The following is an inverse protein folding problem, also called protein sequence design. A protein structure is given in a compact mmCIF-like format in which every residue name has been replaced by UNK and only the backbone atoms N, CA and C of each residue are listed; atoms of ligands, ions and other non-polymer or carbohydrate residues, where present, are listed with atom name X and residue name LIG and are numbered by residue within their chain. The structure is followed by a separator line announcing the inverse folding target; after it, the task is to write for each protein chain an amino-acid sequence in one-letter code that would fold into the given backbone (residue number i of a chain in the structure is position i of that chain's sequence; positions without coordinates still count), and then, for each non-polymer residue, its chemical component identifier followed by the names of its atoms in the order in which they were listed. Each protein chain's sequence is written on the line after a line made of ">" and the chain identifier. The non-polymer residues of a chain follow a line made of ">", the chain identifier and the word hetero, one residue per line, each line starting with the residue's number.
data_IF_327890428165
#
_entry.id   IF_327890428165
#
_cell.length_a   1.000
_cell.length_b   1.000
_cell.length_c   1.000
_cell.angle_alpha   90.00
_cell.angle_beta   90.00
_cell.angle_gamma   90.00
#
_symmetry.space_group_name_H-M   'P 1'
#
loop_
_entity.id
_entity.type
_entity.pdbx_description
1 polymer ?
#
# COMPACT_ATOMS: atom_id res chain seq x y z
N UNK A 1 -68.93 9.69 2.18
CA UNK A 1 -68.42 8.67 1.54
C UNK A 1 -66.91 8.42 0.86
N UNK A 2 -66.39 9.59 1.66
CA UNK A 2 -65.07 9.71 1.42
C UNK A 2 -64.35 8.28 2.22
N UNK A 3 -65.01 7.95 3.29
CA UNK A 3 -64.10 6.82 4.28
C UNK A 3 -64.18 5.26 3.88
N UNK A 4 -64.56 5.05 2.78
CA UNK A 4 -64.91 3.23 1.88
C UNK A 4 -63.43 3.29 0.98
N UNK A 5 -62.80 4.70 0.82
CA UNK A 5 -61.80 5.17 -0.53
C UNK A 5 -60.50 4.82 -0.48
N UNK A 6 -59.69 4.90 0.34
CA UNK A 6 -58.64 4.66 1.03
C UNK A 6 -58.48 3.81 2.55
N UNK A 7 -57.59 2.39 1.84
CA UNK A 7 -57.26 1.34 3.02
C UNK A 7 -56.01 1.50 3.15
N UNK A 8 -55.65 2.07 4.67
CA UNK A 8 -53.36 1.56 4.41
C UNK A 8 -53.78 0.62 5.61
N UNK A 9 -53.27 -0.87 5.20
CA UNK A 9 -53.12 -2.20 5.91
C UNK A 9 -51.33 -2.26 5.96
N UNK A 10 -51.14 -1.38 7.44
CA UNK A 10 -49.56 -1.78 8.15
C UNK A 10 -49.45 -2.81 8.59
N UNK A 11 -48.09 -3.89 8.04
CA UNK A 11 -47.83 -4.32 8.59
C UNK A 11 -47.09 -4.81 9.82
N UNK A 12 -46.07 -5.69 10.37
CA UNK A 12 -45.67 -5.13 11.69
C UNK A 12 -44.07 -4.90 11.35
N UNK A 13 -43.82 -5.36 9.73
CA UNK A 13 -42.82 -4.96 9.04
C UNK A 13 -43.28 -3.37 8.35
N UNK A 14 -42.11 -2.37 8.84
CA UNK A 14 -42.44 -0.84 8.21
C UNK A 14 -41.98 -0.82 6.95
N UNK A 15 -41.64 -2.22 6.60
CA UNK A 15 -41.43 -2.06 4.58
C UNK A 15 -42.57 -2.20 3.61
N UNK A 16 -43.72 -2.82 4.55
CA UNK A 16 -45.03 -3.17 3.36
C UNK A 16 -46.14 -2.45 3.39
N UNK A 17 -46.18 -1.50 3.52
CA UNK A 17 -47.14 -0.73 3.10
C UNK A 17 -48.41 -0.89 2.35
N UNK A 18 -49.61 -1.45 2.17
CA UNK A 18 -50.66 -1.38 1.26
C UNK A 18 -51.41 -0.72 1.25
N UNK A 19 -51.66 -0.04 -0.37
CA UNK A 19 -52.41 1.32 -0.31
C UNK A 19 -53.70 0.74 -1.52
N UNK A 20 -54.68 0.45 -0.97
CA UNK A 20 -56.24 0.04 -1.91
C UNK A 20 -57.11 1.10 -2.30
N UNK A 21 -56.96 1.09 -3.12
CA UNK A 21 -58.32 2.50 -4.27
C UNK A 21 -59.06 1.47 -5.16
N UNK A 22 -60.26 2.00 -4.65
CA UNK A 22 -61.40 1.42 -5.71
C UNK A 22 -61.03 2.32 -6.96
N UNK A 23 -60.67 3.62 -7.43
CA UNK A 23 -61.09 4.03 -8.21
C UNK A 23 -59.53 3.90 -9.20
N UNK A 24 -58.86 3.57 -10.25
CA UNK A 24 -57.94 4.29 -10.85
C UNK A 24 -57.05 5.46 -11.08
N UNK A 25 -58.38 6.28 -11.06
CA UNK A 25 -58.20 7.97 -11.30
C UNK A 25 -57.38 8.46 -10.08
N UNK A 26 -57.67 7.99 -8.54
CA UNK A 26 -57.55 8.22 -7.50
C UNK A 26 -55.98 7.48 -6.93
N UNK A 27 -55.83 6.67 -7.48
CA UNK A 27 -54.49 5.61 -7.55
C UNK A 27 -52.80 6.84 -7.88
N UNK A 28 -53.60 7.06 -9.74
CA UNK A 28 -52.54 7.51 -10.45
C UNK A 28 -52.82 8.85 -9.31
N UNK A 29 -53.65 9.80 -8.52
CA UNK A 29 -53.49 11.10 -8.49
C UNK A 29 -52.60 10.85 -7.03
N UNK A 30 -52.68 9.95 -6.16
CA UNK A 30 -52.14 9.74 -4.83
C UNK A 30 -50.38 9.27 -5.35
N UNK A 31 -50.20 8.42 -6.43
CA UNK A 31 -48.97 8.28 -6.86
C UNK A 31 -48.12 9.79 -7.53
N UNK A 32 -48.61 10.56 -8.14
CA UNK A 32 -48.19 11.70 -8.55
C UNK A 32 -47.98 12.92 -7.85
N UNK A 33 -49.22 12.70 -6.44
CA UNK A 33 -48.73 13.40 -5.06
C UNK A 33 -47.50 13.01 -4.15
N UNK A 34 -47.31 11.87 -3.99
CA UNK A 34 -46.20 11.04 -3.84
C UNK A 34 -45.28 11.33 -4.31
N UNK A 35 -45.20 11.13 -5.65
CA UNK A 35 -43.52 11.38 -6.30
C UNK A 35 -43.30 12.82 -6.13
N UNK A 36 -44.35 14.00 -6.29
CA UNK A 36 -43.75 15.38 -5.98
C UNK A 36 -43.52 15.34 -4.63
N UNK A 37 -44.03 14.80 -3.27
CA UNK A 37 -43.68 14.74 -2.21
C UNK A 37 -41.99 14.37 -1.98
N UNK A 38 -41.95 13.23 -2.67
CA UNK A 38 -40.19 13.21 -2.48
C UNK A 38 -39.45 13.56 -2.73
N UNK A 39 -39.94 14.64 -4.57
CA UNK A 39 -38.98 15.49 -5.31
C UNK A 39 -38.94 16.87 -4.07
N UNK A 40 -40.12 17.15 -3.62
CA UNK A 40 -39.96 18.21 -3.06
C UNK A 40 -39.07 18.48 -1.21
N UNK A 41 -39.25 16.95 -1.12
CA UNK A 41 -38.70 16.74 0.34
C UNK A 41 -37.16 16.24 0.05
N UNK A 42 -37.06 15.89 -1.03
CA UNK A 42 -35.58 15.78 -1.66
C UNK A 42 -34.98 17.38 -1.78
N UNK A 43 -35.39 17.91 -2.53
CA UNK A 43 -35.23 19.61 -2.65
C UNK A 43 -35.12 20.04 -1.55
N UNK A 44 -35.79 20.40 -0.78
CA UNK A 44 -35.85 21.19 0.55
C UNK A 44 -34.22 20.40 1.64
N UNK A 45 -34.31 19.27 1.71
CA UNK A 45 -32.93 18.98 2.45
C UNK A 45 -32.07 18.85 1.42
N UNK A 46 -31.90 19.21 0.02
CA UNK A 46 -30.54 19.41 -0.43
C UNK A 46 -30.24 20.88 -0.22
N UNK A 47 -31.23 21.57 -0.24
CA UNK A 47 -30.54 22.77 0.30
C UNK A 47 -30.72 23.71 1.92
N UNK A 48 -31.46 22.54 2.66
CA UNK A 48 -31.37 23.04 3.74
C UNK A 48 -29.97 22.24 3.98
N UNK A 49 -29.65 21.27 3.62
CA UNK A 49 -28.26 20.14 4.10
C UNK A 49 -26.81 21.12 3.93
N UNK A 50 -27.20 21.81 1.87
CA UNK A 50 -26.15 22.42 1.55
C UNK A 50 -26.05 23.89 2.49
N UNK A 51 -27.05 24.34 2.69
CA UNK A 51 -27.07 26.03 3.02
C UNK A 51 -26.22 25.57 5.16
N UNK A 52 -26.47 24.22 6.03
CA UNK A 52 -26.23 23.99 7.05
C UNK A 52 -24.34 23.67 6.65
N UNK A 53 -24.00 23.10 5.87
CA UNK A 53 -23.32 22.34 5.85
C UNK A 53 -22.00 23.76 5.57
N UNK A 54 -22.29 25.14 5.02
CA UNK A 54 -21.93 25.96 4.43
C UNK A 54 -21.66 26.85 5.84
N UNK A 55 -22.71 27.31 6.30
CA UNK A 55 -22.99 28.06 7.99
C UNK A 55 -21.86 27.36 8.61
N UNK A 56 -21.84 25.89 8.89
CA UNK A 56 -21.05 25.41 9.96
C UNK A 56 -19.80 25.46 10.05
N UNK A 57 -19.38 25.05 8.07
CA UNK A 57 -17.93 25.01 7.62
C UNK A 57 -17.61 26.66 7.50
N UNK A 58 -18.22 27.12 7.29
CA UNK A 58 -18.00 28.69 7.22
C UNK A 58 -17.41 29.18 8.40
N UNK A 59 -18.21 28.96 9.79
CA UNK A 59 -18.13 29.53 10.99
C UNK A 59 -16.86 28.50 11.76
N UNK A 60 -16.40 27.51 11.55
CA UNK A 60 -15.13 26.91 11.77
C UNK A 60 -13.98 26.78 11.25
N UNK A 61 -13.85 27.42 9.86
CA UNK A 61 -13.00 27.52 8.97
C UNK A 61 -12.85 28.70 9.50
N UNK A 62 -13.23 30.37 10.28
CA UNK A 62 -12.88 31.66 10.12
C UNK A 62 -12.17 31.27 11.55
N UNK A 63 -11.80 30.28 12.19
CA UNK A 63 -10.92 30.13 13.18
C UNK A 63 -9.91 29.82 12.84
N UNK A 64 -8.86 30.35 13.09
CA UNK A 64 -7.15 30.12 12.82
C UNK A 64 -7.04 28.90 13.24
N UNK A 65 -7.66 28.15 14.13
CA UNK A 65 -7.22 27.14 14.72
C UNK A 65 -7.09 25.80 13.55
N UNK A 66 -7.93 25.80 12.21
CA UNK A 66 -8.84 24.85 11.64
C UNK A 66 -8.07 25.16 10.23
N UNK A 67 -6.73 25.73 10.22
CA UNK A 67 -6.36 25.80 8.97
C UNK A 67 -6.54 24.72 7.80
N UNK A 68 -7.08 23.40 7.81
CA UNK A 68 -7.13 22.25 7.05
C UNK A 68 -8.81 22.19 6.85
N UNK A 69 -9.57 22.46 7.80
CA UNK A 69 -10.71 22.87 7.36
C UNK A 69 -10.75 24.11 5.90
N UNK A 70 -10.10 24.98 6.23
CA UNK A 70 -10.33 25.92 4.36
C UNK A 70 -9.75 25.22 3.57
N UNK A 71 -9.03 24.16 3.31
CA UNK A 71 -8.58 23.63 2.42
C UNK A 71 -9.45 22.66 1.78
N UNK A 72 -9.87 22.26 2.51
CA UNK A 72 -11.30 21.40 2.28
C UNK A 72 -12.35 21.92 1.68
N UNK A 73 -12.50 23.21 2.24
CA UNK A 73 -13.70 23.99 1.99
C UNK A 73 -13.64 24.90 0.49
N UNK A 74 -12.14 25.09 0.26
CA UNK A 74 -11.60 25.29 -1.51
C UNK A 74 -11.66 24.47 -2.52
N UNK A 75 -11.51 23.04 -2.04
CA UNK A 75 -11.64 21.62 -2.67
C UNK A 75 -13.28 21.31 -3.03
N UNK A 76 -13.64 22.07 -2.58
CA UNK A 76 -15.54 21.90 -2.07
C UNK A 76 -15.87 20.68 -1.84
N UNK A 77 -15.32 20.04 -0.96
CA UNK A 77 -15.84 18.79 -0.36
C UNK A 77 -16.84 18.40 0.38
N UNK A 78 -17.22 19.21 1.10
CA UNK A 78 -18.42 19.61 1.66
C UNK A 78 -20.03 19.82 0.47
N UNK A 79 -19.35 20.59 -0.43
CA UNK A 79 -20.46 20.54 -1.42
C UNK A 79 -20.75 19.26 -2.05
N UNK A 80 -19.65 18.49 -2.45
CA UNK A 80 -19.71 17.58 -2.86
C UNK A 80 -20.15 16.38 -2.07
N UNK A 81 -20.87 16.37 -0.85
CA UNK A 81 -21.55 15.66 0.34
C UNK A 81 -22.92 16.26 0.17
N UNK A 82 -23.40 17.30 0.18
CA UNK A 82 -24.53 17.75 0.43
C UNK A 82 -25.73 17.24 -1.12
N UNK A 83 -25.65 16.40 -1.77
CA UNK A 83 -25.74 15.29 -2.55
C UNK A 83 -26.65 14.22 -2.22
N UNK A 84 -25.70 13.60 -1.14
CA UNK A 84 -25.85 12.49 -0.29
C UNK A 84 -27.33 12.17 0.16
N UNK A 85 -27.34 13.84 0.95
CA UNK A 85 -29.24 13.33 1.34
C UNK A 85 -29.88 12.97 0.94
N UNK A 86 -30.29 14.23 0.03
CA UNK A 86 -31.41 14.00 -1.38
C UNK A 86 -31.17 12.45 -1.63
N UNK A 87 -30.45 11.82 -2.41
CA UNK A 87 -29.89 10.44 -2.83
C UNK A 87 -30.04 9.34 -1.81
N UNK A 88 -30.08 9.69 -0.16
CA UNK A 88 -30.36 8.58 1.01
C UNK A 88 -31.97 8.66 0.65
N UNK A 89 -32.51 9.93 0.52
CA UNK A 89 -34.36 9.82 0.74
C UNK A 89 -34.57 9.45 -0.35
N UNK A 90 -34.19 9.82 -1.63
CA UNK A 90 -34.70 9.10 -2.84
C UNK A 90 -34.67 7.27 -2.76
N UNK A 91 -33.26 6.57 -1.97
CA UNK A 91 -33.06 5.36 -1.61
C UNK A 91 -34.57 4.68 -0.90
N UNK A 92 -34.51 5.39 -0.15
CA UNK A 92 -35.97 5.10 1.39
C UNK A 92 -36.84 5.17 0.70
N UNK A 93 -37.45 6.38 -0.25
CA UNK A 93 -38.09 6.06 -1.07
C UNK A 93 -38.70 4.76 -1.91
N UNK A 94 -37.80 4.19 -2.69
CA UNK A 94 -37.96 3.18 -3.48
C UNK A 94 -38.54 1.64 -3.01
N UNK A 95 -38.61 1.06 -1.74
CA UNK A 95 -39.29 0.46 -1.10
C UNK A 95 -41.13 1.02 -0.99
N UNK A 96 -41.03 2.17 -0.85
CA UNK A 96 -42.48 2.33 -0.36
C UNK A 96 -43.26 2.75 -2.09
N UNK A 97 -42.52 2.67 -3.32
CA UNK A 97 -43.18 2.88 -4.75
C UNK A 97 -43.38 1.46 -4.51
N UNK A 98 -42.46 0.45 -4.15
CA UNK A 98 -42.34 -0.97 -4.94
C UNK A 98 -43.64 -1.64 -3.52
N UNK A 99 -44.71 -0.84 -2.99
CA UNK A 99 -45.20 -1.40 -1.81
C UNK A 99 -46.53 -1.02 -2.70
N UNK A 100 -46.68 -0.04 -3.64
CA UNK A 100 -48.22 0.18 -4.25
C UNK A 100 -48.44 -0.60 -5.12
N UNK A 101 -49.77 -0.62 -5.30
CA UNK A 101 -50.73 -1.61 -6.50
C UNK A 101 -50.84 -2.02 -7.30
N UNK A 102 -50.05 -0.24 -8.45
CA UNK A 102 -49.81 -0.52 -9.95
C UNK A 102 -48.73 -0.95 -10.07
N UNK A 103 -48.59 -2.10 -10.90
CA UNK A 103 -47.62 -2.66 -11.35
C UNK A 103 -46.45 -1.78 -12.08
N UNK A 104 -46.68 -1.35 -12.70
CA UNK A 104 -45.48 -0.09 -13.38
C UNK A 104 -44.96 0.47 -12.29
N UNK A 105 -45.81 0.98 -11.59
CA UNK A 105 -45.11 2.10 -10.40
C UNK A 105 -43.85 0.99 -9.25
N UNK A 106 -44.79 -0.09 -9.01
CA UNK A 106 -44.05 -1.10 -7.89
C UNK A 106 -42.59 -1.42 -8.62
N UNK A 107 -42.82 -1.78 -10.26
CA UNK A 107 -41.56 -2.45 -10.75
C UNK A 107 -40.62 -0.94 -11.24
N UNK A 108 -40.64 0.00 -10.69
CA UNK A 108 -39.86 1.57 -10.84
C UNK A 108 -39.22 1.23 -9.07
N UNK A 109 -39.70 1.40 -8.48
CA UNK A 109 -39.05 1.46 -6.72
C UNK A 109 -37.94 0.73 -7.03
N UNK A 110 -37.60 -0.34 -7.43
CA UNK A 110 -36.31 -1.54 -6.64
C UNK A 110 -35.62 -0.49 -7.72
N UNK A 111 -35.33 -0.44 -9.17
CA UNK A 111 -34.34 0.06 -9.74
C UNK A 111 -33.61 1.93 -9.39
N UNK A 112 -35.04 2.64 -9.41
CA UNK A 112 -35.08 3.76 -8.73
C UNK A 112 -33.82 3.25 -6.97
N UNK A 113 -34.22 3.17 -6.44
CA UNK A 113 -33.65 2.48 -4.87
C UNK A 113 -31.82 2.31 -5.67
N UNK A 114 -31.50 1.21 -6.53
CA UNK A 114 -30.47 1.21 -6.86
C UNK A 114 -29.40 2.39 -7.33
N UNK A 115 -30.34 2.96 -8.37
CA UNK A 115 -29.81 4.21 -9.09
C UNK A 115 -29.17 4.99 -8.00
N UNK A 116 -29.98 5.37 -6.91
CA UNK A 116 -30.16 5.83 -5.69
C UNK A 116 -28.75 5.67 -4.93
N UNK A 117 -28.73 4.52 -4.80
CA UNK A 117 -27.37 3.76 -4.16
C UNK A 117 -26.25 3.93 -5.09
N UNK A 118 -26.27 3.94 -6.21
CA UNK A 118 -24.67 3.96 -7.32
C UNK A 118 -25.00 5.50 -7.03
N UNK A 119 -25.69 6.43 -7.07
CA UNK A 119 -25.21 7.91 -6.70
C UNK A 119 -24.72 7.95 -5.68
N UNK A 120 -25.12 7.63 -4.72
CA UNK A 120 -24.56 7.86 -3.41
C UNK A 120 -23.10 7.18 -3.16
N UNK A 121 -22.66 5.97 -3.55
CA UNK A 121 -21.25 5.61 -3.94
C UNK A 121 -20.35 6.66 -4.72
N UNK A 122 -21.12 7.31 -5.80
CA UNK A 122 -20.73 8.29 -6.42
C UNK A 122 -20.25 9.53 -5.67
N UNK A 123 -21.35 10.24 -5.31
CA UNK A 123 -21.14 11.15 -4.27
C UNK A 123 -19.92 11.57 -3.30
N UNK A 124 -20.07 9.93 -2.71
CA UNK A 124 -19.26 9.66 -1.46
C UNK A 124 -17.49 9.77 -2.38
N UNK A 125 -17.64 9.02 -3.49
CA UNK A 125 -16.18 9.14 -4.27
C UNK A 125 -15.62 10.55 -4.14
N UNK A 126 -16.55 11.16 -5.28
CA UNK A 126 -15.82 12.51 -5.25
C UNK A 126 -15.28 13.40 -4.10
N UNK A 127 -15.57 13.24 -2.83
CA UNK A 127 -15.81 14.10 -1.73
C UNK A 127 -14.68 13.39 -1.34
N UNK A 128 -14.51 12.28 -1.44
CA UNK A 128 -12.97 11.23 -0.68
C UNK A 128 -12.12 11.53 -1.77
N UNK A 129 -12.34 12.05 -3.04
CA UNK A 129 -11.05 12.33 -3.76
C UNK A 129 -11.33 13.98 -3.61
N UNK A 130 -11.83 14.70 -3.15
CA UNK A 130 -11.79 16.57 -3.52
C UNK A 130 -10.76 16.58 -2.09
N UNK A 131 -11.12 15.38 -0.55
CA UNK A 131 -10.09 15.71 0.19
C UNK A 131 -9.17 15.46 0.17
N UNK A 132 -8.16 14.30 -0.94
CA UNK A 132 -7.62 14.28 -0.57
C UNK A 132 -6.95 14.84 -1.46
N UNK A 133 -7.24 15.65 -2.96
CA UNK A 133 -6.68 17.14 -3.05
C UNK A 133 -6.74 17.60 -2.47
N UNK A 134 -7.30 18.31 -1.45
CA UNK A 134 -7.36 19.11 -0.05
C UNK A 134 -6.03 18.98 1.11
N UNK A 135 -5.89 17.47 1.09
CA UNK A 135 -4.09 17.10 2.24
C UNK A 135 -3.21 17.63 0.94
N UNK A 136 -3.43 17.33 -0.01
CA UNK A 136 -1.98 17.39 -0.91
C UNK A 136 -1.76 18.87 -1.49
N UNK A 137 -2.64 19.61 -1.65
CA UNK A 137 -2.68 21.40 -1.62
C UNK A 137 -2.10 21.51 0.46
N UNK A 138 -2.53 21.09 1.03
CA UNK A 138 -2.05 21.12 2.17
C UNK A 138 -0.50 20.60 2.59
N UNK A 139 -0.55 19.85 2.03
CA UNK A 139 1.20 19.35 2.16
C UNK A 139 2.20 19.90 1.31
N UNK A 140 2.06 20.48 0.35
CA UNK A 140 2.14 21.22 -0.82
C UNK A 140 3.27 22.76 -0.23
N UNK A 141 2.70 23.07 1.12
CA UNK A 141 3.16 24.21 1.87
C UNK A 141 3.74 24.01 2.92
N UNK A 142 4.38 22.67 3.38
CA UNK A 142 5.16 22.39 4.14
C UNK A 142 6.56 22.50 3.27
N UNK A 143 7.80 23.29 4.19
CA UNK A 143 8.88 22.89 3.97
C UNK A 143 9.70 21.80 3.36
N UNK A 144 9.52 21.04 4.01
CA UNK A 144 9.58 19.54 4.08
C UNK A 144 8.89 18.71 2.86
N UNK A 145 8.35 19.58 1.88
CA UNK A 145 7.25 19.10 0.53
C UNK A 145 8.52 18.85 -0.58
N UNK A 146 9.74 19.17 -0.49
CA UNK A 146 10.56 19.44 -1.66
C UNK A 146 11.28 17.72 -1.65
N UNK A 147 11.54 17.74 -0.15
CA UNK A 147 12.65 16.70 0.03
C UNK A 147 11.74 15.08 -0.05
N UNK A 148 10.26 14.90 -0.21
CA UNK A 148 9.88 13.53 0.16
C UNK A 148 8.30 13.48 -1.01
N UNK A 149 8.38 13.24 -2.01
CA UNK A 149 7.22 13.30 -2.91
C UNK A 149 6.13 12.40 -2.65
N UNK A 150 4.78 13.12 -2.02
CA UNK A 150 4.02 12.89 -1.19
C UNK A 150 2.78 12.65 -2.50
N UNK A 151 3.25 12.86 -3.82
CA UNK A 151 2.28 12.71 -5.27
C UNK A 151 1.94 11.24 -5.28
N UNK A 152 3.31 10.49 -5.25
CA UNK A 152 2.89 9.03 -5.66
C UNK A 152 1.90 8.14 -4.68
N UNK A 153 2.11 8.44 -3.20
CA UNK A 153 1.04 8.25 -2.08
C UNK A 153 -0.27 8.61 -2.44
N UNK A 154 -0.54 9.89 -2.63
CA UNK A 154 -1.75 9.78 -3.09
C UNK A 154 -2.58 9.99 -4.61
N UNK A 155 -1.88 9.72 -5.22
CA UNK A 155 -2.16 8.56 -6.45
C UNK A 155 -2.37 7.22 -6.33
N UNK A 156 -1.46 6.46 -5.05
CA UNK A 156 -2.18 4.99 -4.63
C UNK A 156 -3.17 5.20 -4.20
N UNK A 157 -3.33 5.78 -3.20
CA UNK A 157 -4.89 5.91 -2.33
C UNK A 157 -6.14 6.52 -3.73
N UNK A 158 -5.60 7.44 -4.60
CA UNK A 158 -6.96 7.76 -5.44
C UNK A 158 -7.24 6.59 -6.07
N UNK A 159 -6.36 5.50 -6.86
CA UNK A 159 -6.51 3.76 -7.66
C UNK A 159 -7.09 2.95 -6.07
N UNK A 160 -6.72 3.00 -5.13
CA UNK A 160 -7.51 2.48 -3.84
C UNK A 160 -8.76 2.53 -3.61
N UNK A 161 -8.79 4.12 -3.98
CA UNK A 161 -10.31 4.73 -3.72
C UNK A 161 -11.34 4.14 -4.76
N UNK A 162 -11.01 4.32 -6.22
CA UNK A 162 -11.40 4.30 -7.73
C UNK A 162 -11.79 2.40 -7.19
N UNK A 163 -11.02 1.58 -6.54
CA UNK A 163 -11.24 -0.03 -6.64
C UNK A 163 -12.12 -0.03 -5.29
N UNK A 164 -11.82 0.71 -4.44
CA UNK A 164 -13.29 0.76 -2.58
C UNK A 164 -14.87 0.52 -3.86
N UNK A 165 -14.60 1.91 -4.74
CA UNK A 165 -16.14 2.67 -5.42
C UNK A 165 -16.71 1.65 -6.08
N UNK A 166 -15.80 1.13 -7.09
CA UNK A 166 -16.29 -0.17 -8.14
C UNK A 166 -16.93 -1.39 -7.52
N UNK A 167 -16.11 -1.80 -6.30
CA UNK A 167 -16.51 -2.87 -5.12
C UNK A 167 -18.09 -2.55 -4.80
N UNK A 168 -18.16 -1.18 -4.52
CA UNK A 168 -19.19 -0.87 -3.67
C UNK A 168 -20.44 -0.56 -4.47
N UNK A 169 -20.11 -0.15 -5.88
CA UNK A 169 -21.34 -0.19 -7.13
C UNK A 169 -21.51 -1.89 -7.86
N UNK A 170 -20.56 -2.63 -7.56
CA UNK A 170 -21.10 -3.69 -7.92
C UNK A 170 -22.04 -4.35 -7.18
N UNK A 171 -21.44 -4.10 -5.46
CA UNK A 171 -22.32 -4.70 -4.72
C UNK A 171 -23.66 -4.15 -4.37
N UNK A 172 -23.77 -3.10 -5.02
CA UNK A 172 -25.65 -2.79 -5.08
C UNK A 172 -26.05 -3.03 -6.09
N UNK A 173 -25.38 -3.12 -7.41
CA UNK A 173 -26.24 -3.85 -8.65
C UNK A 173 -26.21 -5.30 -8.54
N UNK A 174 -25.45 -6.20 -7.61
CA UNK A 174 -25.90 -7.57 -7.61
C UNK A 174 -26.61 -7.51 -6.18
N UNK A 175 -26.76 -6.87 -5.37
CA UNK A 175 -27.74 -7.06 -4.04
C UNK A 175 -26.89 -8.06 -3.18
N UNK A 176 -25.70 -8.26 -3.08
CA UNK A 176 -24.93 -8.75 -2.11
C UNK A 176 -23.80 -7.69 -1.30
N UNK A 177 -23.72 -8.09 -0.21
CA UNK A 177 -22.99 -7.68 0.80
C UNK A 177 -21.07 -7.09 0.10
N UNK A 178 -20.61 -5.80 0.24
CA UNK A 178 -19.18 -5.99 0.16
C UNK A 178 -18.30 -7.05 0.35
N UNK A 179 -18.62 -7.16 1.50
CA UNK A 179 -17.69 -8.47 2.38
C UNK A 179 -17.72 -9.83 1.08
N UNK A 180 -18.83 -10.26 0.58
CA UNK A 180 -19.10 -11.13 -0.26
C UNK A 180 -17.96 -11.00 -1.35
N UNK A 181 -17.59 -9.84 -2.10
CA UNK A 181 -16.58 -9.86 -3.43
C UNK A 181 -15.30 -9.42 -2.36
N UNK A 182 -15.16 -9.07 -1.45
CA UNK A 182 -13.69 -9.06 -0.82
C UNK A 182 -13.22 -10.58 -0.13
N UNK A 183 -14.43 -11.85 0.19
CA UNK A 183 -13.77 -12.59 0.96
C UNK A 183 -13.71 -13.64 -0.31
N UNK A 184 -14.16 -13.61 -1.55
CA UNK A 184 -13.90 -13.86 -3.19
C UNK A 184 -12.39 -13.54 -3.40
N UNK A 185 -12.32 -12.42 -3.43
CA UNK A 185 -10.92 -11.30 -4.01
C UNK A 185 -9.73 -11.73 -3.02
N UNK A 186 -10.37 -12.23 -1.43
CA UNK A 186 -9.27 -12.57 -0.88
C UNK A 186 -8.60 -13.70 -1.03
N UNK A 187 -9.62 -14.99 -1.45
CA UNK A 187 -8.92 -16.44 -1.57
C UNK A 187 -8.04 -16.27 -3.06
N UNK A 188 -8.82 -15.73 -3.63
CA UNK A 188 -7.91 -15.74 -5.24
C UNK A 188 -6.66 -15.26 -4.90
N UNK A 189 -6.54 -13.32 -4.56
CA UNK A 189 -5.22 -13.02 -4.01
C UNK A 189 -4.55 -14.00 -3.58
N UNK A 190 -5.02 -14.75 -2.41
CA UNK A 190 -4.22 -15.74 -1.55
C UNK A 190 -3.37 -16.61 -2.21
N UNK A 191 -4.15 -17.18 -3.43
CA UNK A 191 -3.65 -18.40 -4.40
C UNK A 191 -2.45 -17.43 -5.10
N UNK A 192 -2.60 -16.49 -5.87
CA UNK A 192 -1.93 -15.58 -6.50
C UNK A 192 -0.83 -15.34 -5.95
N UNK A 193 -0.85 -15.09 -4.59
CA UNK A 193 0.45 -14.65 -3.50
C UNK A 193 1.63 -15.98 -3.76
N UNK A 194 0.48 -17.12 -3.39
CA UNK A 194 1.12 -18.75 -3.63
C UNK A 194 2.25 -18.76 -4.41
N UNK A 195 1.23 -18.16 -5.79
CA UNK A 195 1.97 -18.68 -6.97
C UNK A 195 3.07 -18.04 -7.21
N UNK A 196 3.40 -16.61 -6.99
CA UNK A 196 4.18 -15.54 -7.28
C UNK A 196 5.01 -15.26 -6.49
N UNK A 197 5.21 -16.40 -4.89
CA UNK A 197 5.82 -16.09 -3.94
C UNK A 197 7.26 -15.69 -4.55
N UNK A 198 7.93 -16.90 -4.75
CA UNK A 198 9.35 -16.87 -5.40
C UNK A 198 9.62 -15.18 -6.38
N UNK A 199 8.85 -14.67 -7.29
CA UNK A 199 8.74 -13.98 -7.77
C UNK A 199 9.34 -12.36 -7.26
N UNK A 200 8.10 -12.35 -6.27
CA UNK A 200 7.91 -11.41 -5.57
C UNK A 200 8.92 -11.11 -4.31
N UNK A 201 9.50 -12.40 -3.79
CA UNK A 201 10.73 -12.61 -3.22
C UNK A 201 12.01 -11.59 -3.62
N UNK A 202 12.45 -12.34 -4.96
CA UNK A 202 13.54 -12.37 -5.88
C UNK A 202 12.79 -10.66 -6.21
N UNK A 203 12.11 -10.04 -6.57
CA UNK A 203 11.53 -8.70 -6.76
C UNK A 203 12.04 -7.31 -5.46
N UNK A 204 12.08 -7.98 -4.31
CA UNK A 204 12.03 -7.01 -2.82
C UNK A 204 13.09 -7.29 -2.71
N UNK A 205 13.95 -8.87 -2.66
CA UNK A 205 15.31 -8.93 -2.62
C UNK A 205 16.21 -7.67 -3.47
N UNK A 206 15.82 -7.65 -4.81
CA UNK A 206 16.11 -6.64 -5.47
C UNK A 206 16.02 -5.37 -4.88
N UNK A 207 15.24 -4.98 -4.61
CA UNK A 207 15.51 -3.52 -4.26
C UNK A 207 16.07 -3.45 -3.23
N UNK A 208 16.04 -4.34 -2.11
CA UNK A 208 16.35 -4.27 -0.70
C UNK A 208 18.32 -4.24 -0.79
N UNK A 209 18.81 -5.15 -1.87
CA UNK A 209 20.23 -5.22 -2.28
C UNK A 209 21.04 -3.74 -2.75
N UNK A 210 19.92 -3.06 -3.66
CA UNK A 210 20.27 -1.87 -4.31
C UNK A 210 20.05 -0.50 -3.30
N UNK A 211 19.14 -0.86 -2.64
CA UNK A 211 18.61 0.51 -1.45
C UNK A 211 19.81 0.49 -0.16
N UNK A 212 20.25 -0.73 0.07
CA UNK A 212 21.20 -0.85 1.46
C UNK A 212 22.77 -1.01 1.12
N UNK A 213 22.80 -0.63 -0.64
CA UNK A 213 24.44 -0.84 -1.17
C UNK A 213 24.74 -2.66 -0.79
N UNK A 214 24.51 -3.81 -0.48
CA UNK A 214 24.37 -4.63 -0.16
C UNK A 214 25.27 -5.23 -1.03
N UNK A 215 25.38 -5.58 -2.42
CA UNK A 215 26.03 -5.66 -3.80
C UNK A 215 26.06 -4.64 -5.14
N UNK A 216 27.06 -4.97 -5.38
CA UNK A 216 27.01 -4.04 -6.66
C UNK A 216 28.05 -5.27 -8.01
N UNK A 217 27.81 -4.72 -8.88
CA UNK A 217 28.45 -4.96 -10.12
C UNK A 217 30.21 -5.12 -9.87
N UNK A 218 30.90 -5.94 -10.45
CA UNK A 218 32.31 -5.96 -10.07
C UNK A 218 32.41 -6.48 -8.94
N UNK A 219 31.92 -6.85 -7.83
CA UNK A 219 32.12 -7.22 -6.84
C UNK A 219 32.20 -8.91 -6.41
N UNK A 220 33.23 -9.24 -5.83
CA UNK A 220 33.85 -10.45 -5.63
C UNK A 220 32.95 -10.95 -4.13
N UNK A 221 32.05 -12.44 -4.49
CA UNK A 221 30.73 -12.74 -3.60
C UNK A 221 31.21 -14.19 -3.49
N UNK A 222 31.18 -14.69 -2.53
CA UNK A 222 30.69 -16.57 -2.23
C UNK A 222 29.75 -16.69 -1.42
N UNK A 223 29.25 -17.50 -2.11
CA UNK A 223 27.81 -18.27 -1.95
C UNK A 223 27.74 -19.48 -1.44
N UNK A 224 27.90 -19.69 -0.11
CA UNK A 224 28.19 -21.15 0.12
C UNK A 224 26.47 -22.00 0.04
N UNK A 225 26.58 -23.10 -0.57
CA UNK A 225 25.81 -24.34 -1.34
C UNK A 225 24.97 -23.65 -2.61
N UNK A 226 25.47 -22.41 -3.25
CA UNK A 226 25.18 -22.18 -4.52
C UNK A 226 26.01 -22.49 -5.59
N UNK A 227 27.38 -23.49 -5.28
CA UNK A 227 28.78 -23.06 -5.91
C UNK A 227 28.78 -21.84 -6.29
N UNK A 228 28.49 -20.67 -6.34
CA UNK A 228 29.03 -19.30 -7.01
C UNK A 228 30.24 -18.80 -6.22
N UNK A 229 31.56 -18.36 -6.67
CA UNK A 229 32.71 -17.99 -5.93
C UNK A 229 33.28 -17.33 -7.39
N UNK A 230 33.08 -16.07 -6.94
CA UNK A 230 33.75 -15.27 -8.30
C UNK A 230 33.05 -13.75 -8.78
N UNK A 231 33.02 -12.59 -9.17
CA UNK A 231 32.72 -11.55 -9.56
C UNK A 231 31.20 -11.01 -10.49
N UNK A 232 30.00 -10.68 -9.49
CA UNK A 232 29.35 -10.17 -10.09
C UNK A 232 29.13 -9.31 -10.83
N UNK A 233 28.54 -9.96 -12.32
CA UNK A 233 28.70 -9.34 -13.79
C UNK A 233 27.41 -8.81 -13.79
N UNK A 234 26.41 -9.22 -13.59
CA UNK A 234 24.96 -8.51 -13.78
C UNK A 234 23.96 -8.60 -12.57
N UNK A 235 23.03 -7.63 -12.41
CA UNK A 235 21.96 -7.57 -11.43
C UNK A 235 20.75 -7.39 -11.95
N UNK A 236 20.09 -8.46 -11.99
CA UNK A 236 18.82 -8.01 -12.85
C UNK A 236 17.78 -8.27 -11.59
N UNK A 237 16.33 -7.76 -12.19
CA UNK A 237 15.32 -7.87 -11.33
C UNK A 237 14.68 -8.57 -10.53
N UNK A 238 15.03 -10.03 -10.87
CA UNK A 238 15.07 -11.57 -9.89
C UNK A 238 16.19 -12.32 -9.68
N UNK A 239 17.23 -11.49 -10.50
CA UNK A 239 18.38 -12.59 -10.54
C UNK A 239 19.55 -11.92 -11.01
N UNK A 240 20.87 -12.63 -10.21
CA UNK A 240 21.86 -11.98 -9.87
C UNK A 240 23.11 -13.05 -10.81
N UNK A 241 23.41 -12.80 -11.77
CA UNK A 241 24.81 -13.13 -12.01
C UNK A 241 25.95 -13.32 -11.92
N UNK A 242 26.77 -14.19 -11.63
CA UNK A 242 28.33 -14.52 -10.84
C UNK A 242 28.84 -14.95 -11.68
N UNK A 243 30.19 -14.39 -12.06
CA UNK A 243 31.17 -15.44 -13.21
C UNK A 243 32.38 -16.23 -12.07
N UNK A 244 32.23 -17.23 -11.91
CA UNK A 244 32.98 -17.71 -11.33
C UNK A 244 34.46 -17.71 -11.77
N UNK A 245 35.44 -18.28 -11.21
CA UNK A 245 37.33 -17.94 -11.60
C UNK A 245 37.30 -19.30 -12.44
N UNK A 246 36.53 -20.14 -12.39
CA UNK A 246 36.28 -21.27 -13.87
C UNK A 246 35.93 -20.80 -15.24
N UNK A 247 35.62 -19.03 -15.06
CA UNK A 247 35.05 -18.82 -16.22
C UNK A 247 33.52 -19.24 -16.36
N UNK A 248 32.85 -20.09 -15.51
CA UNK A 248 31.47 -20.86 -15.59
C UNK A 248 30.26 -19.51 -14.90
N UNK A 249 29.22 -19.32 -15.25
CA UNK A 249 28.20 -18.19 -15.12
C UNK A 249 27.42 -19.08 -14.01
N UNK A 250 27.36 -18.75 -13.07
CA UNK A 250 25.88 -18.92 -12.20
C UNK A 250 24.88 -17.96 -11.93
N UNK A 251 23.89 -18.27 -12.15
CA UNK A 251 22.69 -17.42 -12.00
C UNK A 251 22.00 -17.95 -10.28
N UNK A 252 21.81 -16.48 -9.71
CA UNK A 252 21.50 -16.51 -8.64
C UNK A 252 20.10 -16.36 -8.25
N UNK A 253 18.79 -16.92 -8.07
CA UNK A 253 17.73 -16.08 -7.35
C UNK A 253 18.04 -14.86 -6.36
N UNK A 254 17.47 -13.38 -6.92
CA UNK A 254 18.37 -12.66 -5.84
C UNK A 254 17.99 -12.88 -4.21
N UNK A 255 16.92 -13.04 -3.99
CA UNK A 255 16.14 -13.68 -2.72
C UNK A 255 17.41 -14.64 -2.25
N UNK A 256 17.83 -15.63 -2.31
CA UNK A 256 18.77 -16.35 -2.15
C UNK A 256 19.82 -15.49 -1.20
N UNK A 257 20.52 -14.40 -1.81
CA UNK A 257 21.67 -13.64 -0.99
C UNK A 257 20.71 -12.70 0.69
N UNK A 258 19.45 -12.29 0.81
CA UNK A 258 18.90 -12.07 1.97
C UNK A 258 18.81 -13.20 2.51
N UNK A 259 18.25 -14.70 2.63
CA UNK A 259 18.19 -15.81 3.62
C UNK A 259 19.28 -16.33 3.23
N UNK A 260 20.60 -16.15 2.45
CA UNK A 260 21.42 -17.16 3.15
C UNK A 260 22.79 -16.21 3.52
N UNK A 261 23.70 -16.51 4.02
CA UNK A 261 24.57 -15.74 4.42
C UNK A 261 25.87 -15.53 3.54
N UNK A 262 25.76 -14.63 2.99
CA UNK A 262 26.90 -13.96 1.48
C UNK A 262 28.09 -13.74 1.80
N UNK A 263 29.18 -14.08 1.56
CA UNK A 263 30.13 -13.21 1.82
C UNK A 263 30.72 -12.58 0.69
N UNK A 264 31.07 -11.10 0.56
CA UNK A 264 31.22 -10.08 0.20
C UNK A 264 32.84 -9.56 0.60
N UNK A 265 33.53 -9.58 -0.70
CA UNK A 265 34.80 -9.56 -0.50
C UNK A 265 35.45 -7.92 -0.91
N UNK A 266 34.37 -7.10 -1.57
CA UNK A 266 34.25 -5.99 -1.33
C UNK A 266 35.51 -4.95 -0.10
N UNK A 267 35.13 -5.37 0.88
CA UNK A 267 35.94 -4.94 1.84
C UNK A 267 37.23 -4.66 2.18
N UNK A 268 37.52 -5.94 1.50
CA UNK A 268 39.08 -6.55 1.37
C UNK A 268 39.71 -6.12 0.60
N UNK A 269 39.02 -5.67 -0.84
CA UNK A 269 39.58 -5.20 -2.22
C UNK A 269 39.98 -3.79 -1.60
N UNK A 270 38.76 -3.06 -0.80
CA UNK A 270 38.93 -1.58 -0.34
C UNK A 270 40.06 -1.31 0.93
N UNK A 271 40.09 -2.33 1.67
CA UNK A 271 41.14 -1.72 2.44
C UNK A 271 42.10 -2.19 2.13
N UNK A 272 42.77 -2.49 0.84
CA UNK A 272 44.18 -2.93 0.44
C UNK A 272 44.94 -3.72 0.96
N UNK A 273 44.65 -4.76 1.69
CA UNK A 273 44.39 -5.80 1.93
C UNK A 273 44.22 -7.33 2.27
N UNK A 274 44.79 -8.55 2.41
CA UNK A 274 44.25 -9.64 2.28
C UNK A 274 44.95 -10.32 3.43
N UNK A 275 43.74 -10.98 4.57
CA UNK A 275 44.93 -11.69 5.61
C UNK A 275 44.95 -13.15 5.25
N UNK A 276 46.01 -13.14 5.63
CA UNK A 276 46.52 -14.69 5.13
C UNK A 276 46.64 -15.42 6.17
N UNK A 277 45.85 -16.51 6.25
CA UNK A 277 46.18 -17.42 7.46
C UNK A 277 46.66 -19.11 7.20
N UNK A 278 47.87 -18.58 7.52
CA UNK A 278 49.15 -19.96 7.48
C UNK A 278 48.80 -20.80 9.02
N UNK A 279 49.23 -21.99 8.55
CA UNK A 279 49.44 -23.20 10.23
C UNK A 279 50.88 -23.83 9.72
N UNK A 280 51.52 -23.64 10.92
CA UNK A 280 52.70 -24.50 10.60
C UNK A 280 52.79 -25.13 11.82
N UNK A 281 52.94 -26.47 11.32
CA UNK A 281 53.21 -27.46 12.22
C UNK A 281 53.70 -27.84 12.94
N UNK A 282 54.63 -27.48 14.29
CA UNK A 282 55.42 -28.28 14.57
C UNK A 282 55.41 -29.30 15.50
N UNK A 283 56.58 -30.52 15.31
CA UNK A 283 56.44 -31.58 16.55
C UNK A 283 56.64 -30.86 18.15
N UNK A 284 55.67 -31.08 18.63
CA UNK A 284 55.86 -31.09 20.18
C UNK A 284 57.34 -31.51 20.50
N UNK A 285 57.93 -32.48 20.10
CA UNK A 285 59.54 -33.03 20.72
C UNK A 285 60.09 -32.02 20.49
N UNK A 286 60.18 -31.28 19.10
CA UNK A 286 61.57 -30.76 19.00
C UNK A 286 61.33 -29.28 19.74
N UNK A 287 60.10 -28.90 20.28
CA UNK A 287 60.32 -27.40 20.80
C UNK A 287 61.31 -27.16 21.77
N UNK A 288 62.42 -27.10 22.17
CA UNK A 288 62.83 -26.42 23.06
C UNK A 288 63.61 -25.11 23.79
N UNK A 289 63.75 -24.77 25.24
CA UNK A 289 64.35 -23.89 24.47
C UNK A 289 65.72 -23.12 23.98
N UNK A 290 65.50 -22.17 23.70
CA UNK A 290 66.74 -21.40 23.05
C UNK A 290 67.78 -21.45 23.78
N UNK A 291 69.26 -22.08 22.97
CA UNK A 291 70.25 -21.90 23.92
C UNK A 291 71.30 -20.90 23.33
N UNK A 292 72.18 -20.10 23.69
CA UNK A 292 72.80 -19.14 23.64
C UNK A 292 73.53 -19.20 22.07
N UNK A 293 73.38 -19.78 21.60
CA UNK A 293 74.37 -20.39 19.92
C UNK A 293 72.99 -20.01 19.19
N UNK A 294 72.00 -20.70 19.59
CA UNK A 294 70.59 -20.40 18.55
C UNK A 294 70.24 -18.84 18.85
N UNK A 295 70.28 -18.40 19.65
CA UNK A 295 69.94 -16.62 20.14
C UNK A 295 71.05 -15.61 19.09
N UNK A 296 72.41 -16.10 18.88
CA UNK A 296 72.79 -15.52 18.47
C UNK A 296 73.06 -15.40 16.96
N UNK A 297 72.47 -16.90 16.27
CA UNK A 297 72.04 -16.93 15.07
C UNK A 297 71.17 -16.47 14.36
N UNK A 298 69.72 -16.26 15.48
CA UNK A 298 68.58 -15.93 15.39
C UNK A 298 68.74 -14.57 15.27
N UNK A 299 69.48 -13.49 15.92
CA UNK A 299 69.80 -11.92 16.07
C UNK A 299 70.61 -12.18 14.59
N UNK A 300 71.32 -12.95 13.94
CA UNK A 300 72.24 -13.00 12.53
C UNK A 300 71.67 -12.56 11.38
N UNK A 301 70.01 -14.09 11.36
CA UNK A 301 69.54 -14.35 10.72
C UNK A 301 68.30 -13.33 10.26
N UNK A 302 67.67 -12.81 11.69
CA UNK A 302 66.21 -11.97 11.56
C UNK A 302 66.55 -10.32 11.34
N UNK A 303 67.46 -10.02 11.99
CA UNK A 303 67.76 -8.27 11.70
C UNK A 303 67.72 -7.92 10.62
N UNK A 304 68.59 -8.56 9.68
CA UNK A 304 69.17 -7.88 8.52
C UNK A 304 67.57 -7.71 7.77
N UNK A 305 66.76 -9.32 7.75
CA UNK A 305 65.53 -9.41 6.67
C UNK A 305 64.81 -8.77 7.08
N UNK A 306 64.25 -8.42 8.37
CA UNK A 306 63.24 -7.75 8.72
C UNK A 306 63.52 -5.94 8.49
N UNK A 307 64.50 -5.43 8.77
CA UNK A 307 65.15 -4.14 8.28
C UNK A 307 64.86 -4.05 6.44
N UNK A 308 64.88 -4.59 6.26
CA UNK A 308 64.42 -4.46 3.78
C UNK A 308 63.28 -4.47 4.28
N UNK A 309 62.06 -5.02 5.29
CA UNK A 309 60.66 -5.30 5.35
C UNK A 309 60.22 -4.30 6.09
N UNK A 310 60.78 -3.22 6.70
CA UNK A 310 60.18 -2.31 7.30
C UNK A 310 59.52 -1.33 5.82
N UNK A 311 58.49 -0.79 5.89
CA UNK A 311 58.05 0.33 4.95
C UNK A 311 58.07 1.46 5.70
N UNK A 312 58.84 2.60 5.21
CA UNK A 312 59.14 3.79 5.37
C UNK A 312 57.85 4.35 6.42
N UNK A 313 56.55 4.15 6.36
CA UNK A 313 55.32 4.49 7.21
C UNK A 313 55.27 3.61 9.16
N UNK A 314 55.82 4.21 9.43
CA UNK A 314 55.39 3.59 10.73
C UNK A 314 54.12 3.55 11.13
N UNK A 315 53.45 2.55 10.45
CA UNK A 315 52.32 2.42 11.01
C UNK A 315 51.81 0.84 10.59
N UNK A 316 53.26 0.12 11.76
CA UNK A 316 53.03 -1.46 12.20
C UNK A 316 51.98 -1.20 13.03
N UNK A 317 50.81 -1.93 12.20
CA UNK A 317 50.10 -2.90 13.14
C UNK A 317 50.68 -3.66 13.62
N UNK A 318 50.76 -3.86 15.03
CA UNK A 318 52.01 -4.96 15.62
C UNK A 318 50.82 -6.11 15.44
N UNK A 319 51.94 -7.10 14.69
CA UNK A 319 51.37 -9.13 14.71
C UNK A 319 51.22 -9.07 15.76
N UNK A 320 50.33 -9.38 16.39
CA UNK A 320 49.94 -10.09 17.95
C UNK A 320 50.06 -11.30 17.30
N UNK A 321 51.04 -12.00 17.45
CA UNK A 321 50.99 -13.76 17.68
C UNK A 321 50.26 -14.37 19.25
N UNK A 322 49.30 -14.11 18.96
CA UNK A 322 48.46 -14.87 20.26
C UNK A 322 48.53 -16.81 19.91
N UNK A 323 49.86 -17.21 20.55
CA UNK A 323 49.65 -18.79 20.92
C UNK A 323 48.56 -19.29 21.66
#
# INVERSE_FOLDING_TARGET
>A
MFDKALRIEGGPDWHHFHVYTDSEFVAVLLVVALLLAILLASAVCYYLTRSIMLLIVGRLARQERHKWLRAAERHKVFHRLAPLVPAAIVYAAGPLLSGITFPLIAALGHPLSLLAACYMVYTLLRAALAFLESVSERYSHFPSASERPIKSFLQIATIVLYVIALIAVISVLLERSPAYFLTGLSAMTALLIIIFRDSLLGFVASIQLAAYDMLRVGDWIEVPGYVADGTVIDIALNTIKVQNFDNSIVMLPSYVLLTNGVKNWRGMTESGGRRVKHSIHFDADTVRFPDDALLARLHSDIDPPLAAFAPDDARTSACTVSI
#
